data_IF_786097748962
#
_entry.id   IF_786097748962
#
_cell.length_a   1.000
_cell.length_b   1.000
_cell.length_c   1.000
_cell.angle_alpha   90.00
_cell.angle_beta   90.00
_cell.angle_gamma   90.00
#
_symmetry.space_group_name_H-M   'P 1'
#
loop_
_entity.id
_entity.type
_entity.pdbx_description
1 polymer ?
#
# COMPACT_ATOMS: atom_id res chain seq x y z
N UNK A 1 8.62 -1.81 13.77
CA UNK A 1 9.03 -1.23 12.05
C UNK A 1 7.37 -0.30 11.80
N UNK A 2 7.57 0.45 11.49
CA UNK A 2 6.31 1.11 11.32
C UNK A 2 5.66 1.02 9.77
N UNK A 3 4.55 0.54 9.17
CA UNK A 3 3.81 0.70 8.35
C UNK A 3 3.14 1.06 7.91
N UNK A 4 2.94 1.84 6.87
CA UNK A 4 1.30 2.61 6.04
C UNK A 4 0.76 1.78 5.40
N UNK A 5 -0.23 1.72 5.64
CA UNK A 5 -1.80 1.40 4.55
C UNK A 5 -2.39 2.54 3.96
N UNK A 6 -2.29 2.46 2.72
CA UNK A 6 -3.10 3.73 1.78
C UNK A 6 -4.29 2.86 1.77
N UNK A 7 -5.63 3.28 2.72
CA UNK A 7 -6.92 2.87 2.15
C UNK A 7 -7.74 4.34 1.77
N UNK A 8 -7.39 5.68 1.63
CA UNK A 8 -8.15 7.16 1.05
C UNK A 8 -8.56 6.47 -0.24
N UNK A 9 -8.53 5.88 -1.05
CA UNK A 9 -9.25 5.93 -2.78
C UNK A 9 -10.84 5.78 -2.76
N UNK A 10 -11.37 6.42 -3.15
CA UNK A 10 -13.01 6.83 -3.44
C UNK A 10 -13.46 5.16 -3.88
N UNK A 11 -12.48 4.40 -4.46
CA UNK A 11 -12.82 3.46 -5.65
C UNK A 11 -14.15 3.52 -6.71
N UNK A 12 -13.81 4.80 -7.20
CA UNK A 12 -15.28 5.78 -8.25
C UNK A 12 -15.31 4.46 -9.46
N UNK A 13 -14.23 3.94 -9.67
CA UNK A 13 -14.65 2.78 -10.75
C UNK A 13 -15.46 1.49 -10.84
N UNK A 14 -15.47 1.37 -9.63
CA UNK A 14 -16.33 0.02 -8.85
C UNK A 14 -17.92 0.60 -8.37
N UNK A 15 -18.32 2.25 -9.03
CA UNK A 15 -19.45 2.69 -8.85
C UNK A 15 -20.83 1.40 -9.31
N UNK A 16 -21.94 1.13 -8.70
CA UNK A 16 -21.82 1.75 -7.45
C UNK A 16 -21.97 0.38 -6.78
N UNK A 17 -20.90 -0.43 -6.41
CA UNK A 17 -20.98 -0.98 -5.35
C UNK A 17 -19.70 -0.43 -4.36
N UNK A 18 -18.85 0.85 -4.76
CA UNK A 18 -18.34 1.22 -3.46
C UNK A 18 -19.07 3.06 -3.26
N UNK A 19 -20.25 2.69 -3.64
CA UNK A 19 -21.16 3.64 -2.87
C UNK A 19 -21.12 3.65 -0.97
N UNK A 20 -21.67 2.31 -1.27
CA UNK A 20 -22.06 2.25 0.95
C UNK A 20 -21.08 1.65 1.35
N UNK A 21 -19.83 0.64 0.92
CA UNK A 21 -18.79 0.05 1.38
C UNK A 21 -17.40 0.32 1.12
N UNK A 22 -16.15 1.07 1.51
CA UNK A 22 -15.29 1.20 1.18
C UNK A 22 -14.57 -0.21 0.48
N UNK A 23 -13.99 -0.02 -0.45
CA UNK A 23 -13.19 -0.96 -1.71
C UNK A 23 -12.05 -1.74 -0.44
N UNK A 24 -11.36 -1.20 0.27
CA UNK A 24 -10.65 -2.38 1.57
C UNK A 24 -11.01 -3.15 2.31
N UNK A 25 -13.04 -2.83 2.35
CA UNK A 25 -13.73 -3.63 3.11
C UNK A 25 -14.88 -4.78 1.99
N UNK A 26 -13.82 -4.94 1.03
CA UNK A 26 -14.95 -5.66 -0.14
C UNK A 26 -14.29 -7.27 0.27
N UNK A 27 -15.45 -8.37 0.37
CA UNK A 27 -14.97 -9.57 0.55
C UNK A 27 -14.37 -10.31 -0.66
N UNK A 28 -13.10 -10.77 -0.38
CA UNK A 28 -12.34 -11.54 -1.07
C UNK A 28 -12.23 -13.25 -0.56
N UNK A 29 -12.41 -14.14 -0.98
CA UNK A 29 -12.38 -15.58 -0.02
C UNK A 29 -12.95 -15.60 1.41
N UNK A 30 -13.91 -14.56 1.23
CA UNK A 30 -14.99 -14.72 2.77
C UNK A 30 -14.30 -13.70 4.23
N UNK A 31 -13.19 -12.96 3.38
CA UNK A 31 -12.30 -11.78 4.54
C UNK A 31 -12.22 -10.45 3.79
N UNK A 32 -12.11 -9.49 4.51
CA UNK A 32 -12.13 -8.14 3.52
C UNK A 32 -10.41 -7.69 3.28
N UNK A 33 -10.73 -7.36 2.25
CA UNK A 33 -9.08 -6.76 1.64
C UNK A 33 -8.17 -6.52 2.67
N UNK A 34 -8.42 -5.87 3.06
CA UNK A 34 -8.12 -4.99 4.40
C UNK A 34 -7.59 -6.11 5.77
N UNK A 35 -8.27 -6.62 6.08
CA UNK A 35 -7.76 -8.15 6.69
C UNK A 35 -7.17 -9.37 6.18
N UNK A 36 -7.09 -9.44 4.60
CA UNK A 36 -5.51 -9.99 4.48
C UNK A 36 -4.41 -8.78 4.76
N UNK A 37 -4.62 -7.51 4.06
CA UNK A 37 -3.20 -7.07 4.76
C UNK A 37 -3.16 -6.56 6.02
N UNK A 38 -3.57 -6.78 6.53
CA UNK A 38 -3.31 -6.61 8.21
C UNK A 38 -3.03 -8.29 9.10
N UNK A 39 -3.90 -8.78 8.64
CA UNK A 39 -3.20 -10.41 9.01
C UNK A 39 -1.79 -10.90 8.19
N UNK A 40 -1.58 -10.38 7.17
CA UNK A 40 -0.19 -10.52 6.39
C UNK A 40 1.14 -9.92 7.23
N UNK A 41 0.78 -8.80 7.64
CA UNK A 41 2.42 -8.09 8.22
C UNK A 41 2.73 -9.28 9.52
N UNK A 42 4.36 -9.41 9.78
CA UNK A 42 5.07 -10.19 10.42
C UNK A 42 4.80 -9.43 11.91
N UNK A 43 5.78 -10.21 12.92
CA UNK A 43 5.92 -9.26 14.47
C UNK A 43 6.15 -7.76 14.22
N UNK A 44 7.41 -7.51 13.37
CA UNK A 44 8.52 -7.01 13.44
C UNK A 44 7.33 -5.52 13.00
N UNK A 45 6.27 -5.67 12.24
CA UNK A 45 5.73 -4.59 12.20
C UNK A 45 4.97 -4.04 13.67
N UNK A 46 5.42 -3.05 14.40
CA UNK A 46 5.00 -2.93 15.58
C UNK A 46 3.87 -1.88 16.12
N UNK A 47 3.68 -0.91 14.53
CA UNK A 47 2.62 -0.14 14.15
C UNK A 47 2.38 0.20 13.24
N UNK A 48 0.76 0.27 12.68
CA UNK A 48 0.32 0.46 11.87
C UNK A 48 -0.52 1.52 11.10
N UNK A 49 0.20 2.81 10.47
CA UNK A 49 -0.89 4.01 9.79
C UNK A 49 -1.55 3.67 8.57
N UNK A 50 -2.76 3.80 9.21
CA UNK A 50 -3.81 4.01 7.90
C UNK A 50 -3.99 5.08 7.80
N UNK A 51 -4.29 5.41 6.22
CA UNK A 51 -4.01 6.49 6.01
C UNK A 51 -5.56 6.39 5.21
N UNK A 52 -6.83 7.08 5.61
CA UNK A 52 -8.38 7.25 5.54
C UNK A 52 -8.71 8.78 4.65
N UNK A 53 -9.35 8.55 3.78
CA UNK A 53 -10.13 9.93 3.22
C UNK A 53 -11.12 9.70 3.86
N UNK A 54 -11.82 11.00 3.52
CA UNK A 54 -13.37 11.35 3.61
C UNK A 54 -13.94 10.76 3.52
N UNK A 55 -15.55 10.58 4.58
CA UNK A 55 -16.61 9.44 5.02
C UNK A 55 -15.81 7.97 4.94
N UNK A 56 -14.71 7.66 5.26
CA UNK A 56 -14.03 6.23 5.66
C UNK A 56 -14.50 5.75 6.72
N UNK A 57 -15.64 6.21 8.03
CA UNK A 57 -15.22 5.83 9.10
C UNK A 57 -15.52 4.42 9.78
N UNK A 58 -16.53 3.55 8.53
CA UNK A 58 -16.31 2.29 8.12
C UNK A 58 -15.12 1.32 8.50
N UNK A 59 -14.47 1.78 7.53
CA UNK A 59 -13.23 1.33 7.94
C UNK A 59 -12.35 1.48 9.45
N UNK A 60 -12.59 2.62 9.89
CA UNK A 60 -12.04 2.74 11.58
C UNK A 60 -12.88 1.87 12.52
N UNK A 61 -14.42 1.73 12.68
CA UNK A 61 -15.03 0.98 13.04
C UNK A 61 -14.68 -0.48 12.87
N UNK A 62 -14.37 -0.31 11.33
CA UNK A 62 -14.00 -2.82 11.23
C UNK A 62 -12.64 -2.67 12.22
N UNK A 63 -11.80 -2.01 12.10
CA UNK A 63 -10.38 -1.90 12.43
C UNK A 63 -10.50 -2.07 13.98
N UNK A 64 -10.89 -1.00 14.73
CA UNK A 64 -11.42 -0.74 15.92
C UNK A 64 -11.80 -2.30 16.54
N UNK A 65 -12.72 -3.00 15.89
CA UNK A 65 -13.79 -4.21 16.83
C UNK A 65 -12.44 -5.29 16.82
N UNK A 66 -11.45 -5.22 16.22
CA UNK A 66 -10.80 -6.79 15.99
C UNK A 66 -9.14 -6.21 16.62
N UNK A 67 -8.63 -7.58 17.62
CA UNK A 67 -7.39 -7.11 18.31
C UNK A 67 -5.91 -7.38 17.73
N UNK A 68 -5.01 -6.53 17.02
CA UNK A 68 -3.70 -6.80 16.08
C UNK A 68 -2.97 -6.80 17.06
N UNK A 69 -2.01 -7.30 16.89
CA UNK A 69 -0.67 -7.35 18.05
C UNK A 69 0.49 -5.73 17.65
N UNK A 70 -0.40 -4.99 17.00
CA UNK A 70 0.38 -3.78 16.47
C UNK A 70 -0.90 -2.72 16.89
N UNK A 71 -0.08 -1.62 17.04
CA UNK A 71 -0.54 -0.17 17.62
C UNK A 71 -1.25 0.12 15.78
N UNK A 72 -2.72 0.89 16.07
CA UNK A 72 -2.90 1.37 14.94
C UNK A 72 -3.16 2.91 15.08
N UNK A 73 -2.77 4.01 14.11
CA UNK A 73 -2.22 5.16 14.04
C UNK A 73 -3.31 5.57 12.70
N UNK A 74 -4.31 7.01 12.98
CA UNK A 74 -5.00 7.25 12.04
C UNK A 74 -4.35 8.26 11.63
N UNK A 75 -4.01 8.63 10.22
CA UNK A 75 -3.77 9.84 9.50
C UNK A 75 -5.09 9.77 8.85
N UNK A 76 -5.97 11.46 8.32
CA UNK A 76 -6.56 11.51 7.77
C UNK A 76 -6.42 12.40 6.22
N UNK A 77 -6.64 11.95 5.11
CA UNK A 77 -6.53 12.08 3.66
C UNK A 77 -7.16 13.35 3.40
N UNK A 78 -8.15 14.34 4.00
CA UNK A 78 -8.75 14.86 3.33
C UNK A 78 -9.28 15.78 1.99
N UNK A 79 -7.67 15.84 1.41
CA UNK A 79 -7.80 15.74 0.06
C UNK A 79 -7.05 14.92 -0.87
N UNK A 80 -7.96 14.05 -1.59
CA UNK A 80 -6.74 13.04 -2.40
C UNK A 80 -5.85 13.85 -3.95
N UNK A 81 -4.83 14.32 -2.99
CA UNK A 81 -3.87 14.90 -4.11
C UNK A 81 -3.18 13.82 -4.50
N UNK A 82 -3.05 12.54 -4.47
CA UNK A 82 -2.73 11.35 -4.85
C UNK A 82 -1.85 10.44 -3.83
N UNK A 83 -0.98 9.65 -3.70
CA UNK A 83 -0.49 8.67 -3.74
C UNK A 83 0.70 9.15 -2.41
N UNK A 84 1.82 10.16 -2.89
CA UNK A 84 2.62 10.79 -2.64
C UNK A 84 2.55 11.51 -1.08
N UNK A 85 1.53 12.38 -1.74
CA UNK A 85 0.37 13.30 -0.39
C UNK A 85 -0.15 12.83 0.34
N UNK A 86 -0.50 11.34 0.40
CA UNK A 86 -0.88 10.32 1.70
C UNK A 86 -0.07 9.55 2.33
N UNK A 87 1.15 9.18 1.92
CA UNK A 87 2.70 8.93 2.66
C UNK A 87 3.18 10.35 3.07
N UNK A 88 2.95 11.41 2.19
CA UNK A 88 3.40 12.46 2.90
C UNK A 88 2.97 12.95 4.53
N UNK A 89 1.75 12.81 4.45
CA UNK A 89 0.52 13.04 5.48
C UNK A 89 1.32 11.95 6.96
N UNK A 90 1.94 10.98 7.09
CA UNK A 90 2.61 10.08 7.86
C UNK A 90 3.43 10.81 8.27
N UNK A 91 4.23 12.05 7.61
CA UNK A 91 5.57 11.93 8.26
C UNK A 91 6.02 12.15 9.35
N UNK A 92 5.07 13.17 10.30
CA UNK A 92 4.94 13.12 11.68
C UNK A 92 5.03 11.65 12.83
N UNK A 93 4.05 11.00 12.35
CA UNK A 93 3.66 9.46 12.95
C UNK A 93 4.80 8.19 12.25
N UNK A 94 5.95 8.98 11.81
CA UNK A 94 6.82 7.56 11.58
C UNK A 94 8.03 7.80 12.66
N UNK A 95 8.10 6.63 13.27
CA UNK A 95 8.98 6.29 14.22
C UNK A 95 10.20 5.80 14.11
N UNK A 96 10.27 5.01 12.91
CA UNK A 96 11.01 3.65 12.58
C UNK A 96 11.82 4.43 11.52
N UNK A 97 13.11 3.71 11.03
CA UNK A 97 14.25 4.58 10.66
C UNK A 97 13.78 4.17 8.96
N UNK A 98 13.70 2.66 8.65
CA UNK A 98 12.84 2.66 7.73
C UNK A 98 10.80 1.98 8.27
N UNK A 99 10.18 2.44 7.02
CA UNK A 99 9.03 2.20 7.39
C UNK A 99 8.73 1.37 5.76
N UNK A 100 7.61 0.33 6.24
CA UNK A 100 6.89 -0.41 4.90
C UNK A 100 5.07 0.36 4.64
N UNK A 101 5.12 0.50 3.29
CA UNK A 101 3.91 0.93 2.54
C UNK A 101 3.50 0.34 1.02
N UNK A 102 1.95 -0.08 1.68
CA UNK A 102 1.12 -1.15 0.96
C UNK A 102 -0.16 0.06 0.62
N UNK A 103 -0.36 -0.46 -0.47
CA UNK A 103 -1.55 0.59 -1.13
C UNK A 103 -2.81 -0.61 -0.13
N UNK A 104 -4.04 0.27 -0.15
CA UNK A 104 -4.95 -1.09 0.56
C UNK A 104 -5.65 -1.99 -0.46
N UNK A 105 -5.83 -1.32 -1.11
CA UNK A 105 -7.23 -1.89 -2.58
C UNK A 105 -6.51 -2.70 -3.34
N UNK A 106 -4.92 -3.62 -3.18
CA UNK A 106 -4.72 -4.71 -3.60
C UNK A 106 -4.43 -6.54 -2.76
N UNK A 107 -4.65 -7.36 -3.21
CA UNK A 107 -4.80 -8.34 -2.87
C UNK A 107 -3.43 -9.41 -3.13
N UNK A 108 -2.33 -9.24 -2.17
CA UNK A 108 -1.00 -9.96 -1.91
C UNK A 108 -0.70 -10.82 -1.27
N UNK A 109 -0.16 -12.09 -2.03
CA UNK A 109 -0.28 -13.35 -0.91
C UNK A 109 0.74 -13.19 0.18
N UNK A 110 0.92 -13.43 1.31
CA UNK A 110 1.37 -13.28 2.49
C UNK A 110 3.08 -13.25 2.88
N UNK A 111 3.43 -14.16 1.71
CA UNK A 111 4.62 -14.32 1.47
C UNK A 111 5.74 -13.49 0.35
N UNK A 112 4.97 -12.70 -0.54
CA UNK A 112 5.46 -11.46 -0.71
C UNK A 112 5.11 -10.57 -0.05
N UNK A 113 4.57 -10.24 0.88
CA UNK A 113 4.13 -9.16 1.73
C UNK A 113 5.66 -9.24 2.80
N UNK A 114 5.73 -9.96 3.41
CA UNK A 114 7.21 -10.56 4.49
C UNK A 114 8.06 -10.76 3.86
N UNK A 115 8.16 -11.20 2.09
CA UNK A 115 9.73 -11.22 1.48
C UNK A 115 10.37 -9.69 1.35
N UNK A 116 9.10 -8.62 0.75
CA UNK A 116 9.54 -7.26 1.06
C UNK A 116 9.79 -6.90 1.95
N UNK A 117 9.02 -6.91 3.15
CA UNK A 117 9.24 -6.52 4.50
C UNK A 117 10.46 -6.94 5.01
N UNK A 118 11.29 -7.96 4.80
CA UNK A 118 12.30 -8.54 5.38
C UNK A 118 13.58 -8.75 4.02
N UNK A 119 13.16 -7.50 3.43
CA UNK A 119 14.52 -7.25 2.49
C UNK A 119 15.52 -6.43 3.07
N UNK A 120 16.95 -6.84 2.56
CA UNK A 120 18.12 -6.98 3.61
C UNK A 120 17.94 -5.19 2.60
N UNK A 121 18.03 -3.83 3.85
CA UNK A 121 18.08 -3.10 3.29
C UNK A 121 19.89 -2.81 3.50
N UNK A 122 20.61 -2.67 2.61
CA UNK A 122 22.00 -2.43 2.75
C UNK A 122 22.25 -1.09 2.78
N UNK A 123 22.88 -0.28 3.61
CA UNK A 123 23.30 1.08 4.06
C UNK A 123 23.77 2.24 2.83
N UNK A 124 24.79 1.37 2.66
CA UNK A 124 25.84 2.07 1.91
C UNK A 124 24.95 1.94 0.10
N UNK A 125 24.13 0.98 -0.31
CA UNK A 125 23.39 1.01 -1.37
C UNK A 125 22.07 0.70 -1.98
N UNK A 126 21.15 0.78 -0.71
CA UNK A 126 19.78 0.78 -1.14
C UNK A 126 18.75 1.56 0.03
N UNK A 127 18.50 2.78 -0.94
CA UNK A 127 17.52 3.37 0.08
C UNK A 127 16.42 3.26 0.24
N UNK A 128 15.65 2.10 -0.56
CA UNK A 128 14.68 1.60 -0.36
C UNK A 128 14.27 0.91 -1.61
N UNK A 129 13.46 0.10 -1.40
CA UNK A 129 12.81 -1.10 -1.95
C UNK A 129 11.82 -1.05 -2.87
N UNK A 130 10.89 -1.20 -4.14
CA UNK A 130 9.66 -1.58 -4.58
C UNK A 130 9.63 -2.89 -5.51
N UNK A 131 8.47 -2.94 -5.04
CA UNK A 131 8.17 -4.75 -5.85
C UNK A 131 7.53 -4.52 -6.81
N UNK A 132 7.87 -5.35 -8.20
CA UNK A 132 7.38 -5.08 -9.13
C UNK A 132 6.51 -6.61 -9.72
N UNK A 133 5.52 -6.11 -10.69
CA UNK A 133 4.85 -7.70 -10.87
C UNK A 133 5.05 -7.03 -12.41
N UNK A 134 5.20 -8.07 -13.42
CA UNK A 134 5.15 -8.19 -14.88
C UNK A 134 3.03 -8.48 -15.01
N UNK A 135 3.25 -7.23 -15.87
CA UNK A 135 1.33 -7.57 -16.73
C UNK A 135 1.59 -7.54 -18.00
N UNK A 136 0.16 -7.99 -18.55
CA UNK A 136 -0.26 -7.94 -20.25
C UNK A 136 -0.54 -6.51 -20.33
N UNK A 137 -1.14 -5.54 -19.47
CA UNK A 137 -0.81 -4.29 -19.96
C UNK A 137 -0.45 -2.99 -19.06
N UNK A 138 0.32 -2.92 -18.84
CA UNK A 138 1.44 -1.77 -18.37
C UNK A 138 0.93 -0.27 -18.28
N UNK A 139 0.12 -0.11 -19.46
CA UNK A 139 -0.64 1.60 -19.81
C UNK A 139 -1.00 1.84 -18.75
N UNK A 140 -1.75 1.27 -17.39
CA UNK A 140 -2.74 1.66 -16.76
C UNK A 140 -2.06 2.29 -15.47
N UNK A 141 -0.78 1.62 -15.21
CA UNK A 141 -0.01 2.09 -13.95
C UNK A 141 1.77 2.18 -14.21
N UNK A 142 1.98 2.91 -13.13
CA UNK A 142 3.69 3.29 -13.10
C UNK A 142 4.33 1.96 -13.15
N UNK A 143 4.72 1.84 -14.58
CA UNK A 143 5.56 1.31 -15.31
C UNK A 143 7.00 1.70 -14.85
N UNK A 144 7.84 0.15 -14.28
CA UNK A 144 9.63 0.51 -14.34
C UNK A 144 10.19 0.22 -14.92
N UNK A 145 11.19 1.18 -14.99
CA UNK A 145 12.25 1.27 -16.13
C UNK A 145 13.18 0.19 -14.92
N UNK A 146 13.66 -0.49 -15.21
CA UNK A 146 15.10 -1.45 -14.03
C UNK A 146 15.92 -1.88 -15.10
N UNK A 147 17.69 -1.32 -14.91
CA UNK A 147 18.58 -1.76 -15.20
C UNK A 147 19.66 -2.26 -13.61
N UNK A 148 19.71 -3.01 -13.93
CA UNK A 148 20.79 -3.52 -12.86
C UNK A 148 20.28 -3.92 -11.86
N UNK A 149 19.03 -4.22 -11.94
CA UNK A 149 18.07 -4.56 -10.44
C UNK A 149 18.22 -3.55 -9.78
N UNK A 150 18.62 -1.97 -10.56
CA UNK A 150 18.05 -0.39 -9.76
C UNK A 150 17.23 -0.19 -10.66
N UNK A 151 16.16 0.51 -10.05
CA UNK A 151 15.05 1.34 -10.65
C UNK A 151 15.43 2.95 -11.21
N UNK A 152 14.96 3.02 -12.38
CA UNK A 152 15.66 3.86 -13.41
C UNK A 152 15.26 5.12 -13.10
N UNK A 153 13.85 4.72 -13.82
CA UNK A 153 12.44 5.51 -13.77
C UNK A 153 11.20 4.86 -13.58
N UNK A 154 10.45 5.93 -12.87
CA UNK A 154 8.53 5.27 -13.02
C UNK A 154 7.80 6.35 -14.24
N UNK A 155 7.22 5.46 -15.63
CA UNK A 155 6.30 5.90 -16.27
C UNK A 155 5.15 6.00 -15.66
N UNK A 156 4.66 6.81 -15.21
CA UNK A 156 2.75 6.68 -14.93
C UNK A 156 2.23 6.85 -16.32
N UNK A 157 1.44 6.02 -16.08
CA UNK A 157 0.14 5.34 -17.31
C UNK A 157 0.78 5.92 -18.41
N UNK A 158 1.95 5.72 -19.37
CA UNK A 158 2.42 5.92 -20.45
C UNK A 158 1.80 5.39 -21.61
N UNK A 159 1.19 5.85 -22.83
CA UNK A 159 0.46 5.12 -24.05
C UNK A 159 1.59 4.11 -24.15
N UNK A 160 2.72 4.20 -24.32
CA UNK A 160 4.14 3.27 -24.86
C UNK A 160 5.01 3.07 -23.87
N UNK A 161 4.63 2.31 -23.12
CA UNK A 161 5.42 1.65 -21.82
C UNK A 161 6.73 0.89 -22.18
N UNK A 162 7.82 1.38 -21.44
CA UNK A 162 9.03 0.97 -22.20
C UNK A 162 9.09 -0.28 -21.41
N UNK A 163 8.51 -0.97 -20.70
CA UNK A 163 8.67 -2.41 -19.75
C UNK A 163 7.54 -2.81 -19.49
N UNK A 164 7.48 -3.84 -18.85
CA UNK A 164 6.03 -4.42 -18.71
C UNK A 164 6.00 -4.69 -17.15
N UNK A 165 7.09 -4.59 -16.54
CA UNK A 165 6.85 -4.21 -14.84
C UNK A 165 6.36 -3.04 -14.36
N UNK A 166 5.22 -3.29 -13.52
CA UNK A 166 4.62 -2.08 -13.25
C UNK A 166 4.88 -2.50 -11.40
N UNK A 167 4.55 -1.06 -10.72
CA UNK A 167 4.43 -1.11 -9.32
C UNK A 167 3.69 -1.87 -8.59
N UNK A 168 3.95 -2.71 -8.02
CA UNK A 168 3.48 -3.74 -7.31
C UNK A 168 2.37 -3.30 -5.75
N UNK A 169 2.55 -1.81 -5.59
CA UNK A 169 1.97 -1.03 -4.61
C UNK A 169 2.76 -1.42 -3.19
N UNK A 170 3.64 -1.99 -3.21
CA UNK A 170 4.60 -2.46 -1.77
C UNK A 170 5.64 -1.59 -2.42
N UNK A 171 6.24 -1.37 -1.08
CA UNK A 171 7.17 -0.23 -0.88
C UNK A 171 8.32 -0.51 0.61
N UNK A 172 9.35 -0.40 0.71
CA UNK A 172 10.27 -0.60 2.00
C UNK A 172 10.78 0.34 2.14
#
# INVERSE_FOLDING_TARGET
>A
MDAIILTAGKGTRLNPLTKNLPKPLFPVAGKPLLKHILDSLPKKITRVIIVIGYENQQIKDYVIRKRYPFDIIWVYQEKQLGTGHAVYLCKSHIQSEHFFMMYGDIFVEKEIVQSVINYPLKEELTEGVIASVQVKFPEKYGCLEIKKERLVRIWEKHPEPPSRNINAGLML
#
